data_IF_129305872417
#
_entry.id   IF_129305872417
#
_cell.length_a   1.000
_cell.length_b   1.000
_cell.length_c   1.000
_cell.angle_alpha   90.00
_cell.angle_beta   90.00
_cell.angle_gamma   90.00
#
_symmetry.space_group_name_H-M   'P 1'
#
loop_
_entity.id
_entity.type
_entity.pdbx_description
1 polymer ?
#
# COMPACT_ATOMS: atom_id res chain seq x y z
N UNK A 1 -10.79 -8.61 20.21
CA UNK A 1 -9.56 -7.89 19.47
C UNK A 1 -9.95 -6.88 18.95
N UNK A 2 -11.40 -6.13 18.84
CA UNK A 2 -11.86 -4.99 17.95
C UNK A 2 -12.15 -4.38 18.79
N UNK A 3 -12.03 -4.02 19.90
CA UNK A 3 -12.05 -2.43 20.66
C UNK A 3 -10.92 -1.70 20.40
N UNK A 4 -9.66 -2.57 20.14
CA UNK A 4 -8.18 -2.28 20.18
C UNK A 4 -7.63 -0.87 18.91
N UNK A 5 -8.40 -1.41 17.53
CA UNK A 5 -7.63 -0.56 16.74
C UNK A 5 -8.33 0.76 16.54
N UNK A 6 -9.28 1.34 17.13
CA UNK A 6 -9.32 2.60 17.05
C UNK A 6 -8.09 3.00 18.31
N UNK A 7 -8.23 2.62 19.45
CA UNK A 7 -7.14 2.96 20.68
C UNK A 7 -5.74 2.71 19.88
N UNK A 8 -5.26 1.64 18.74
CA UNK A 8 -4.31 1.57 18.86
C UNK A 8 -3.65 2.66 17.43
N UNK A 9 -4.87 3.30 16.93
CA UNK A 9 -4.80 4.98 15.99
C UNK A 9 -4.73 5.58 16.71
N UNK A 10 -5.44 5.73 17.45
CA UNK A 10 -5.34 6.77 18.79
C UNK A 10 -3.80 6.65 19.67
N UNK A 11 -3.62 5.70 19.96
CA UNK A 11 -2.20 5.18 20.91
C UNK A 11 -1.10 6.13 19.79
N UNK A 12 -1.06 5.51 18.90
CA UNK A 12 -0.33 6.36 17.67
C UNK A 12 -0.24 7.74 17.35
N UNK A 13 -1.38 7.89 17.35
CA UNK A 13 -1.11 9.68 17.53
C UNK A 13 -1.30 10.51 18.68
N UNK A 14 -1.81 9.19 19.46
CA UNK A 14 -1.23 10.10 20.77
C UNK A 14 0.45 10.07 20.99
N UNK A 15 1.07 9.09 20.83
CA UNK A 15 2.54 9.16 20.76
C UNK A 15 3.43 9.92 19.88
N UNK A 16 2.24 10.56 18.89
CA UNK A 16 2.65 11.43 17.90
C UNK A 16 1.75 12.99 18.89
N UNK A 17 1.05 12.96 19.45
CA UNK A 17 0.83 14.76 19.62
C UNK A 17 1.86 14.40 21.47
N UNK A 18 1.87 13.50 22.24
CA UNK A 18 2.71 13.59 23.29
C UNK A 18 4.58 13.73 23.21
N UNK A 19 4.61 14.79 21.99
CA UNK A 19 5.93 14.95 22.46
C UNK A 19 6.36 15.96 23.47
N UNK A 20 7.04 15.60 24.78
CA UNK A 20 7.21 16.76 25.43
C UNK A 20 7.76 17.95 24.67
N UNK A 21 7.18 19.55 24.74
CA UNK A 21 7.50 20.36 24.25
C UNK A 21 8.71 20.30 25.56
N UNK A 22 9.36 19.88 25.77
CA UNK A 22 10.88 20.38 27.07
C UNK A 22 11.69 20.77 26.54
N UNK A 23 11.46 22.43 26.55
CA UNK A 23 12.77 22.86 26.33
C UNK A 23 14.37 22.39 26.78
N UNK A 24 14.93 22.20 25.63
CA UNK A 24 16.04 21.22 25.68
C UNK A 24 17.57 22.05 26.26
N UNK A 25 17.54 22.42 27.06
CA UNK A 25 18.73 23.09 27.79
C UNK A 25 19.90 22.46 27.32
N UNK A 26 21.05 22.95 26.99
CA UNK A 26 22.24 21.91 25.42
C UNK A 26 23.03 20.88 26.47
N UNK A 27 22.37 19.59 25.67
CA UNK A 27 22.57 18.30 25.91
C UNK A 27 24.11 18.51 25.35
N UNK A 28 25.42 17.63 26.01
CA UNK A 28 26.38 17.55 25.53
C UNK A 28 26.27 16.39 24.34
N UNK A 29 27.19 16.74 23.33
CA UNK A 29 27.03 16.25 21.62
C UNK A 29 26.94 14.64 22.39
N UNK A 30 26.58 13.34 22.01
CA UNK A 30 26.26 12.31 22.11
C UNK A 30 27.42 11.21 21.21
N UNK A 31 28.33 10.74 22.39
CA UNK A 31 29.29 9.84 21.68
C UNK A 31 28.97 9.24 20.17
N UNK A 32 29.27 9.23 19.55
CA UNK A 32 29.34 8.56 18.28
C UNK A 32 29.52 6.79 18.10
N UNK A 33 28.89 6.25 18.69
CA UNK A 33 28.64 5.09 18.18
C UNK A 33 29.11 4.61 17.42
N UNK A 34 30.00 3.80 16.70
CA UNK A 34 30.22 2.82 15.41
C UNK A 34 29.67 1.78 15.20
N UNK A 35 29.03 0.84 15.99
CA UNK A 35 29.05 -0.20 16.37
C UNK A 35 27.83 -0.70 15.14
N UNK A 36 28.03 -2.17 14.65
CA UNK A 36 27.72 -2.79 13.02
C UNK A 36 25.87 -2.25 13.55
N UNK A 37 25.86 -2.79 15.13
CA UNK A 37 24.27 -2.58 15.35
C UNK A 37 23.54 -0.93 15.28
N UNK A 38 24.21 0.05 15.34
CA UNK A 38 23.76 1.08 14.58
C UNK A 38 23.47 1.25 13.16
N UNK A 39 24.25 0.61 12.59
CA UNK A 39 24.20 0.00 11.18
C UNK A 39 22.95 -0.18 11.05
N UNK A 40 22.38 -1.52 11.44
CA UNK A 40 21.20 -1.98 11.47
C UNK A 40 20.17 -0.81 12.05
N UNK A 41 20.53 -0.71 12.57
CA UNK A 41 19.14 0.81 13.60
C UNK A 41 18.68 1.60 12.53
N UNK A 42 19.13 2.14 11.88
CA UNK A 42 19.29 3.29 10.88
C UNK A 42 18.94 2.62 9.56
N UNK A 43 19.23 1.29 9.48
CA UNK A 43 18.89 0.78 7.86
C UNK A 43 17.13 0.20 8.41
N UNK A 44 16.91 -0.36 9.12
CA UNK A 44 15.54 -0.38 9.50
C UNK A 44 14.69 0.79 9.55
N UNK A 45 15.01 1.84 9.99
CA UNK A 45 14.46 3.02 9.73
C UNK A 45 14.52 3.33 8.38
N UNK A 46 15.76 3.38 7.92
CA UNK A 46 15.44 4.05 6.40
C UNK A 46 14.46 2.97 5.48
N UNK A 47 14.21 1.50 5.58
CA UNK A 47 13.73 0.54 4.74
C UNK A 47 12.36 1.19 5.00
N UNK A 48 11.94 1.02 6.39
CA UNK A 48 10.44 1.81 6.69
C UNK A 48 10.08 3.25 6.06
N UNK A 49 11.06 4.12 6.18
CA UNK A 49 10.74 5.28 5.72
C UNK A 49 10.24 5.17 3.91
N UNK A 50 11.30 4.35 3.82
CA UNK A 50 11.07 4.26 2.00
C UNK A 50 9.86 3.34 1.69
N UNK A 51 9.73 2.51 2.41
CA UNK A 51 8.68 1.95 2.41
C UNK A 51 7.42 2.67 2.53
N UNK A 52 7.56 3.51 3.76
CA UNK A 52 6.41 5.14 3.66
C UNK A 52 5.67 5.65 2.76
N UNK A 53 7.08 6.12 2.47
CA UNK A 53 6.55 7.18 0.86
C UNK A 53 8.14 7.04 0.06
N UNK A 54 8.17 5.80 -0.88
CA UNK A 54 9.05 5.45 -1.75
C UNK A 54 9.83 6.51 -2.45
N UNK A 55 8.92 7.20 -2.92
CA UNK A 55 9.88 8.75 -3.40
C UNK A 55 10.05 9.68 -2.76
N UNK A 56 9.61 10.02 -1.42
CA UNK A 56 10.23 11.10 -0.93
C UNK A 56 11.13 10.48 -0.12
N UNK A 57 11.18 9.27 0.14
CA UNK A 57 11.86 7.99 1.34
C UNK A 57 13.52 8.13 0.46
N UNK A 58 13.24 7.77 -0.80
CA UNK A 58 14.49 7.67 -1.65
C UNK A 58 14.71 8.84 -2.05
N UNK A 59 14.13 9.71 -2.44
CA UNK A 59 14.67 11.14 -2.93
C UNK A 59 15.40 11.98 -1.55
N UNK A 60 14.76 11.79 -0.50
CA UNK A 60 15.28 12.59 0.64
C UNK A 60 16.27 11.99 1.71
N UNK A 61 16.51 10.38 1.50
CA UNK A 61 17.73 9.42 1.52
C UNK A 61 18.98 10.04 0.79
N UNK A 62 18.58 9.76 -0.93
CA UNK A 62 19.56 10.26 -2.09
C UNK A 62 20.02 11.69 -1.46
N UNK A 63 19.39 12.82 -1.37
CA UNK A 63 19.36 13.92 -1.12
C UNK A 63 20.88 14.56 0.41
N UNK A 64 20.20 13.28 1.45
CA UNK A 64 21.30 13.14 2.66
C UNK A 64 22.30 12.52 2.18
N UNK A 65 22.49 11.14 1.92
CA UNK A 65 23.85 11.13 1.39
C UNK A 65 24.87 11.70 0.25
N UNK A 66 24.19 12.73 -0.24
CA UNK A 66 24.77 13.49 -1.35
C UNK A 66 25.21 15.02 -0.59
N UNK A 67 24.51 15.34 0.67
CA UNK A 67 25.02 16.35 1.23
C UNK A 67 26.24 16.35 2.08
N UNK A 68 26.26 14.68 3.05
CA UNK A 68 27.18 14.02 3.40
C UNK A 68 28.16 13.74 3.13
N UNK A 69 28.61 13.36 1.94
CA UNK A 69 29.54 12.74 1.42
C UNK A 69 31.11 14.38 1.16
N UNK A 70 32.00 13.60 1.37
CA UNK A 70 33.06 14.82 1.49
C UNK A 70 33.87 15.42 0.82
N UNK A 71 33.86 15.02 -0.73
CA UNK A 71 34.45 14.78 -1.46
C UNK A 71 33.78 14.50 -3.00
N UNK A 72 34.68 14.75 -4.31
CA UNK A 72 33.85 14.61 -5.23
C UNK A 72 34.08 13.28 -5.75
N UNK A 73 34.90 12.24 -5.35
CA UNK A 73 35.15 11.06 -5.57
C UNK A 73 34.23 10.22 -4.50
N UNK A 74 33.49 10.34 -3.19
CA UNK A 74 32.86 9.69 -3.05
C UNK A 74 31.52 9.93 -3.20
N UNK A 75 30.67 11.13 -3.99
CA UNK A 75 30.01 11.84 -4.52
C UNK A 75 29.40 10.92 -5.80
N UNK A 76 30.99 10.52 -6.79
CA UNK A 76 30.83 9.49 -7.79
C UNK A 76 30.39 8.35 -7.47
N UNK A 77 30.94 7.67 -6.28
CA UNK A 77 30.66 6.23 -5.95
C UNK A 77 29.13 6.47 -5.03
N UNK A 78 28.31 6.98 -5.22
CA UNK A 78 27.25 7.25 -4.60
C UNK A 78 26.18 6.47 -5.37
N UNK A 79 25.46 5.46 -4.97
CA UNK A 79 23.73 4.64 -5.84
C UNK A 79 23.26 6.01 -6.75
N UNK A 80 22.70 5.78 -7.84
CA UNK A 80 22.30 6.05 -8.34
C UNK A 80 20.99 6.78 -8.20
N UNK A 81 20.43 6.47 -7.31
CA UNK A 81 19.00 7.61 -6.42
C UNK A 81 19.92 8.64 -5.51
N UNK A 82 20.97 8.64 -5.24
CA UNK A 82 21.81 9.91 -4.79
C UNK A 82 22.60 10.66 -5.47
N UNK A 83 22.12 10.83 -6.82
CA UNK A 83 23.15 11.62 -7.68
C UNK A 83 21.46 12.72 -7.90
N UNK A 84 21.87 14.15 -8.37
CA UNK A 84 21.08 15.42 -8.98
C UNK A 84 19.73 14.60 -9.56
N UNK A 85 20.80 13.96 -10.12
CA UNK A 85 19.67 13.68 -12.14
C UNK A 85 18.57 12.87 -11.44
N UNK A 86 18.34 12.13 -10.01
CA UNK A 86 17.35 11.58 -9.41
C UNK A 86 16.95 12.39 -8.45
N UNK A 87 17.28 12.56 -7.55
CA UNK A 87 16.74 12.91 -5.97
C UNK A 87 16.21 14.55 -6.17
N UNK A 88 16.64 14.84 -7.13
CA UNK A 88 16.20 16.91 -7.49
C UNK A 88 14.57 16.07 -8.03
N UNK A 89 14.79 15.55 -9.30
CA UNK A 89 13.31 15.59 -9.81
C UNK A 89 11.98 14.81 -8.84
N UNK A 90 12.70 13.96 -8.07
CA UNK A 90 12.06 13.05 -7.16
C UNK A 90 10.90 14.35 -5.85
N UNK A 91 11.83 14.62 -5.32
CA UNK A 91 11.74 15.98 -4.28
C UNK A 91 10.57 16.88 -4.93
N UNK A 92 10.70 17.27 -6.40
CA UNK A 92 10.38 18.41 -6.91
C UNK A 92 8.79 17.76 -7.44
N UNK A 93 8.86 16.15 -7.87
CA UNK A 93 7.44 15.56 -7.89
C UNK A 93 6.52 15.83 -6.33
N UNK A 94 7.31 15.13 -5.31
CA UNK A 94 6.62 15.19 -4.14
C UNK A 94 6.41 16.61 -3.24
N UNK A 95 7.37 17.63 -3.91
CA UNK A 95 6.76 19.20 -3.10
C UNK A 95 5.55 19.50 -3.90
N UNK A 96 5.71 19.04 -5.30
CA UNK A 96 4.35 19.37 -5.73
C UNK A 96 2.99 18.70 -5.61
N UNK A 97 3.28 17.64 -4.77
CA UNK A 97 2.26 16.61 -4.03
C UNK A 97 2.04 17.31 -3.27
N UNK A 98 2.62 17.86 -2.84
CA UNK A 98 2.52 18.30 -1.32
C UNK A 98 1.90 19.96 -1.21
N UNK A 99 2.40 21.07 -2.38
CA UNK A 99 1.66 22.07 -2.68
C UNK A 99 0.17 21.53 -3.04
N UNK A 100 -0.07 20.83 -4.07
CA UNK A 100 -1.30 20.36 -4.42
C UNK A 100 -2.34 20.44 -2.95
N UNK A 101 -1.86 19.58 -2.14
CA UNK A 101 -2.32 19.49 -0.59
C UNK A 101 -2.77 20.39 0.05
N UNK A 102 -1.72 21.17 0.34
CA UNK A 102 -2.14 22.83 0.92
C UNK A 102 -3.18 23.74 0.11
N UNK A 103 -2.86 24.15 -1.32
CA UNK A 103 -3.67 24.46 -2.07
C UNK A 103 -4.84 24.04 -2.44
N UNK A 104 -5.02 22.77 -1.87
CA UNK A 104 -6.64 22.22 -2.23
C UNK A 104 -8.15 22.58 -2.35
N UNK A 105 -7.48 23.66 -1.05
CA UNK A 105 -9.13 24.81 -0.76
C UNK A 105 -9.17 25.72 -2.09
N UNK A 106 -7.94 26.42 -3.31
CA UNK A 106 -7.79 27.31 -3.78
C UNK A 106 -8.19 26.77 -5.55
N UNK A 107 -8.06 25.49 -5.39
CA UNK A 107 -7.71 24.53 -6.26
C UNK A 107 -9.45 24.53 -6.87
N UNK A 108 -10.07 24.52 -8.72
CA UNK A 108 -11.30 24.63 -9.21
C UNK A 108 -11.77 23.08 -8.40
N UNK A 109 -12.78 22.94 -8.20
CA UNK A 109 -13.58 21.81 -7.94
C UNK A 109 -13.35 20.86 -9.12
N UNK A 110 -13.12 19.72 -8.54
CA UNK A 110 -12.89 18.60 -9.59
C UNK A 110 -11.31 18.28 -9.71
N UNK A 111 -10.25 18.84 -9.83
CA UNK A 111 -9.14 18.84 -9.99
C UNK A 111 -8.45 18.07 -8.85
N UNK A 112 -8.79 17.88 -7.70
CA UNK A 112 -7.97 17.33 -6.72
C UNK A 112 -8.30 15.74 -7.15
N UNK A 113 -9.01 14.90 -7.92
CA UNK A 113 -9.70 13.69 -7.68
C UNK A 113 -8.19 12.78 -8.54
N UNK A 114 -8.06 13.29 -9.94
CA UNK A 114 -6.99 13.37 -10.68
C UNK A 114 -5.78 13.60 -10.39
N UNK A 115 -5.24 14.30 -9.49
CA UNK A 115 -4.17 14.45 -9.14
C UNK A 115 -3.82 13.48 -7.84
N UNK A 116 -5.00 12.97 -7.18
CA UNK A 116 -4.84 11.82 -6.06
C UNK A 116 -4.81 10.55 -6.73
N UNK A 117 -5.35 10.53 -8.19
CA UNK A 117 -4.89 8.71 -8.86
C UNK A 117 -3.68 9.29 -9.06
N UNK A 118 -3.43 9.99 -9.82
CA UNK A 118 -1.79 10.51 -10.32
C UNK A 118 -0.96 10.00 -9.45
N UNK A 119 -0.89 10.36 -8.24
CA UNK A 119 -0.29 10.43 -6.48
C UNK A 119 -0.53 8.85 -5.83
N UNK A 120 -1.53 7.87 -6.46
CA UNK A 120 -1.64 6.95 -6.24
C UNK A 120 -0.76 6.08 -7.52
N UNK A 121 -0.97 6.34 -8.46
CA UNK A 121 0.06 5.72 -9.54
C UNK A 121 1.59 5.91 -9.47
N UNK A 122 1.81 7.16 -9.24
CA UNK A 122 3.46 7.18 -8.49
C UNK A 122 3.72 6.50 -7.54
N UNK A 123 2.96 6.31 -6.22
CA UNK A 123 3.57 5.64 -5.75
C UNK A 123 3.71 4.40 -5.62
N UNK A 124 2.64 3.57 -6.75
CA UNK A 124 3.19 2.14 -6.79
C UNK A 124 3.82 1.84 -7.80
N UNK A 125 4.39 2.95 -8.74
CA UNK A 125 5.77 3.17 -9.86
C UNK A 125 6.85 3.12 -8.68
N UNK A 126 6.82 3.72 -7.83
CA UNK A 126 7.95 4.72 -7.10
C UNK A 126 8.67 3.16 -6.10
N UNK A 127 6.54 2.56 -5.60
CA UNK A 127 7.26 1.50 -4.99
C UNK A 127 7.83 0.89 -5.29
N UNK A 128 7.89 0.21 -6.92
CA UNK A 128 8.41 -1.22 -7.69
C UNK A 128 9.95 -0.70 -8.10
N UNK A 129 10.20 0.76 -8.41
CA UNK A 129 11.42 0.70 -8.52
C UNK A 129 11.96 0.75 -7.14
N UNK A 130 11.67 0.96 -6.00
CA UNK A 130 12.31 1.39 -4.92
C UNK A 130 12.33 -0.16 -4.11
N UNK A 131 11.39 -1.06 -4.59
CA UNK A 131 11.41 -2.90 -4.06
C UNK A 131 12.58 -3.44 -4.87
N UNK A 132 13.04 -3.14 -6.18
CA UNK A 132 13.94 -3.69 -7.27
C UNK A 132 15.09 -3.33 -7.40
N UNK A 133 15.13 -1.71 -6.60
CA UNK A 133 16.51 -0.98 -7.31
C UNK A 133 17.25 -0.46 -5.93
N UNK A 134 16.45 -0.02 -4.63
CA UNK A 134 16.70 0.20 -3.73
C UNK A 134 17.22 0.14 -2.74
N UNK A 135 15.63 -0.78 -2.26
CA UNK A 135 16.12 -1.86 -1.03
C UNK A 135 17.04 -2.83 -1.53
N UNK A 136 17.65 -3.69 -2.68
CA UNK A 136 18.59 -4.60 -2.26
C UNK A 136 19.68 -4.00 -2.25
N UNK A 137 20.03 -2.65 -2.72
CA UNK A 137 21.38 -1.83 -2.71
C UNK A 137 21.27 -1.46 -1.12
N UNK A 138 20.50 -0.68 -0.25
CA UNK A 138 19.96 -0.94 1.52
C UNK A 138 20.69 -2.17 1.94
N UNK A 139 20.08 -2.81 1.64
CA UNK A 139 20.20 -4.47 2.46
C UNK A 139 22.07 -5.22 2.13
N UNK A 140 22.41 -4.83 0.81
CA UNK A 140 23.94 -5.07 0.50
C UNK A 140 24.58 -4.16 1.32
N UNK A 141 24.81 -2.91 1.80
CA UNK A 141 25.40 -2.18 2.56
C UNK A 141 25.31 -2.46 3.52
N UNK A 142 23.99 -2.82 4.21
CA UNK A 142 23.87 -3.61 5.74
C UNK A 142 24.83 -4.48 5.92
N UNK A 143 24.74 -5.77 4.59
CA UNK A 143 25.29 -7.04 4.71
C UNK A 143 26.76 -6.58 5.06
N UNK A 144 27.46 -5.67 4.24
CA UNK A 144 28.71 -5.32 4.35
C UNK A 144 29.40 -4.43 5.32
N UNK A 145 28.37 -3.82 6.00
CA UNK A 145 28.81 -3.42 7.48
C UNK A 145 28.59 -4.38 8.60
N UNK A 146 27.64 -5.11 8.50
CA UNK A 146 27.72 -6.52 9.37
C UNK A 146 29.26 -7.49 9.13
N UNK A 147 29.26 -8.06 8.10
CA UNK A 147 30.66 -8.39 7.93
C UNK A 147 31.98 -8.15 7.65
N UNK A 148 32.13 -6.73 7.62
CA UNK A 148 33.27 -6.28 7.42
C UNK A 148 33.72 -6.33 6.09
N UNK A 149 33.08 -6.27 5.00
CA UNK A 149 33.54 -6.78 3.70
C UNK A 149 33.21 -5.28 3.01
N UNK A 150 34.28 -4.81 2.08
CA UNK A 150 34.11 -3.46 1.50
C UNK A 150 32.81 -3.73 0.19
N UNK A 151 32.50 -2.38 -0.36
CA UNK A 151 31.35 -2.44 -1.20
C UNK A 151 32.11 -2.96 -2.50
N UNK A 152 31.36 -4.70 -2.57
CA UNK A 152 31.15 -5.25 -4.16
C UNK A 152 30.84 -4.61 -4.96
N UNK A 153 30.88 -3.64 -6.05
CA UNK A 153 30.19 -3.40 -6.96
C UNK A 153 30.12 -4.60 -7.57
N UNK A 154 27.96 -4.25 -8.17
CA UNK A 154 27.64 -5.53 -8.80
C UNK A 154 28.64 -6.07 -9.63
N UNK A 155 28.88 -7.71 -9.35
CA UNK A 155 29.44 -8.21 -10.31
C UNK A 155 28.32 -9.24 -10.84
N UNK A 156 28.52 -8.67 -12.18
CA UNK A 156 28.19 -9.41 -13.02
C UNK A 156 29.45 -9.72 -13.62
N UNK A 157 30.08 -10.70 -13.76
CA UNK A 157 31.18 -11.59 -14.06
C UNK A 157 31.57 -12.56 -13.61
N UNK A 158 32.16 -13.49 -14.88
CA UNK A 158 32.16 -14.98 -14.90
C UNK A 158 33.79 -15.00 -14.04
N UNK A 159 34.30 -16.08 -13.11
CA UNK A 159 35.34 -16.20 -13.27
C UNK A 159 35.50 -17.55 -11.49
N UNK A 160 35.59 -18.66 -11.75
CA UNK A 160 35.54 -19.76 -11.22
C UNK A 160 36.53 -20.07 -10.35
N UNK A 161 37.08 -20.65 -8.77
CA UNK A 161 37.63 -21.58 -8.44
C UNK A 161 39.05 -20.49 -8.21
N UNK A 162 38.62 -19.22 -7.31
CA UNK A 162 40.12 -18.94 -6.59
C UNK A 162 39.68 -18.45 -5.08
N UNK A 163 39.49 -18.82 -4.18
CA UNK A 163 39.57 -18.18 -2.57
C UNK A 163 38.64 -19.00 -1.39
N UNK A 164 39.01 -20.08 -1.94
CA UNK A 164 39.01 -20.28 0.00
C UNK A 164 39.43 -20.16 1.14
N UNK A 165 39.19 -18.57 1.87
CA UNK A 165 39.57 -18.19 2.49
C UNK A 165 38.34 -17.19 3.61
N UNK A 166 38.97 -17.65 4.30
CA UNK A 166 37.88 -17.42 5.27
C UNK A 166 36.44 -18.00 5.06
N UNK A 167 34.80 -18.26 5.68
CA UNK A 167 34.13 -18.93 5.46
C UNK A 167 33.29 -17.67 5.22
N UNK A 168 33.10 -16.74 4.13
CA UNK A 168 32.68 -15.82 3.19
C UNK A 168 31.10 -16.27 3.53
N UNK A 169 30.28 -15.74 4.44
CA UNK A 169 28.85 -15.92 4.44
C UNK A 169 27.97 -14.49 4.16
N UNK A 170 29.06 -13.50 3.08
CA UNK A 170 28.31 -12.32 2.80
C UNK A 170 27.24 -12.99 2.25
N UNK A 171 27.10 -13.93 0.95
CA UNK A 171 26.36 -13.82 0.17
C UNK A 171 25.22 -14.80 0.39
N UNK A 172 25.19 -15.89 1.77
CA UNK A 172 24.37 -16.32 2.46
C UNK A 172 23.31 -15.21 2.95
N UNK A 173 24.53 -14.83 4.24
CA UNK A 173 23.68 -13.25 4.54
C UNK A 173 22.85 -12.33 3.85
N UNK A 174 23.43 -12.53 2.66
CA UNK A 174 22.36 -10.97 1.41
C UNK A 174 21.15 -12.09 0.72
N UNK A 175 21.66 -13.83 0.29
CA UNK A 175 20.26 -14.05 -0.07
C UNK A 175 19.77 -14.21 1.57
N UNK A 176 19.48 -14.15 2.46
CA UNK A 176 18.79 -13.93 3.49
C UNK A 176 18.08 -12.79 3.79
N UNK A 177 18.80 -11.73 3.77
CA UNK A 177 18.65 -10.22 4.04
C UNK A 177 17.81 -9.62 3.17
N UNK A 178 18.55 -9.88 1.55
CA UNK A 178 17.38 -8.91 0.47
C UNK A 178 16.00 -9.80 0.60
N UNK A 179 15.85 -10.75 0.41
CA UNK A 179 14.21 -11.06 0.19
C UNK A 179 13.56 -10.97 1.76
N UNK A 180 14.29 -10.50 2.77
CA UNK A 180 13.59 -10.51 3.71
C UNK A 180 13.21 -9.02 4.05
N UNK A 181 14.66 -8.33 3.66
CA UNK A 181 13.86 -6.75 3.72
C UNK A 181 12.68 -6.46 2.56
N UNK A 182 13.02 -7.16 1.24
CA UNK A 182 12.17 -6.83 0.25
C UNK A 182 10.34 -6.68 0.77
N UNK A 183 10.83 -8.40 1.77
CA UNK A 183 8.99 -8.85 2.43
C UNK A 183 8.93 -7.49 3.66
N UNK A 184 9.87 -7.04 4.36
CA UNK A 184 9.46 -5.74 5.34
C UNK A 184 8.98 -4.47 4.49
N UNK A 185 9.85 -3.95 3.55
CA UNK A 185 9.24 -3.39 2.77
C UNK A 185 7.86 -3.40 2.38
N UNK A 186 7.66 -4.91 1.19
CA UNK A 186 6.18 -5.01 0.52
C UNK A 186 5.32 -4.35 1.81
N UNK A 187 5.36 -5.21 2.69
CA UNK A 187 4.49 -5.34 3.99
C UNK A 187 4.07 -3.63 4.42
N UNK A 188 5.26 -3.41 4.89
CA UNK A 188 4.97 -1.41 4.96
C UNK A 188 4.10 -0.73 3.81
N UNK A 189 4.74 -1.01 2.82
CA UNK A 189 4.67 -0.55 1.85
C UNK A 189 3.44 -0.73 1.14
N UNK A 190 2.62 -1.52 0.94
CA UNK A 190 1.32 -1.95 1.50
C UNK A 190 -0.08 -1.49 2.22
N UNK A 191 0.70 -1.35 3.31
CA UNK A 191 -0.39 -0.63 4.53
C UNK A 191 -0.20 1.02 3.90
N UNK A 192 0.65 1.53 3.28
CA UNK A 192 1.03 2.81 3.44
C UNK A 192 0.59 3.23 1.95
N UNK A 193 0.35 1.97 0.97
CA UNK A 193 -0.47 2.68 -0.43
C UNK A 193 -1.74 2.59 -0.31
N UNK A 194 -2.39 0.97 0.71
CA UNK A 194 -3.92 1.51 1.29
C UNK A 194 -4.24 2.72 2.08
N UNK A 195 -3.51 3.25 2.05
CA UNK A 195 -3.66 4.61 2.47
C UNK A 195 -3.91 5.74 1.33
N UNK A 196 -3.32 5.73 0.17
CA UNK A 196 -3.28 6.47 -1.01
C UNK A 196 -5.01 5.97 -1.88
N UNK A 197 -4.68 4.68 -1.77
CA UNK A 197 -6.34 3.85 -2.06
C UNK A 197 -7.34 4.49 -1.47
N UNK A 198 -7.01 4.90 -0.15
CA UNK A 198 -8.46 5.40 0.46
C UNK A 198 -8.38 6.58 0.33
N UNK A 199 -7.57 7.50 0.42
CA UNK A 199 -7.80 9.08 -0.21
C UNK A 199 -8.08 9.15 -1.39
N UNK A 200 -8.18 8.22 -2.39
CA UNK A 200 -8.58 8.07 -3.91
C UNK A 200 -9.97 7.99 -3.44
N UNK A 201 -10.94 7.06 -2.91
CA UNK A 201 -11.94 6.71 -3.08
C UNK A 201 -12.89 7.86 -2.23
N UNK A 202 -12.13 7.93 -0.92
CA UNK A 202 -12.88 9.04 -0.18
C UNK A 202 -13.38 10.24 -0.83
N UNK A 203 -14.69 10.74 -0.44
CA UNK A 203 -16.01 11.24 -0.95
C UNK A 203 -15.52 12.54 -0.06
N UNK A 204 -14.75 13.16 0.91
CA UNK A 204 -14.52 13.82 2.27
C UNK A 204 -13.47 14.59 2.01
N UNK A 205 -12.79 15.58 1.82
CA UNK A 205 -11.61 16.60 1.44
C UNK A 205 -11.13 16.24 3.48
N UNK A 206 -11.91 16.19 3.93
CA UNK A 206 -11.31 15.87 5.55
C UNK A 206 -10.68 14.98 5.53
N UNK A 207 -11.02 13.76 5.44
CA UNK A 207 -10.57 12.20 5.80
C UNK A 207 -9.67 11.79 4.94
N UNK A 208 -9.21 13.02 3.71
CA UNK A 208 -8.26 12.88 2.89
C UNK A 208 -7.13 13.45 3.31
N UNK A 209 -7.42 14.58 4.10
CA UNK A 209 -6.30 15.63 4.63
C UNK A 209 -5.77 14.96 5.60
N UNK A 210 -6.76 14.35 6.71
CA UNK A 210 -6.21 13.49 8.27
C UNK A 210 -5.62 12.84 7.84
N UNK A 211 -5.74 11.25 6.67
CA UNK A 211 -5.18 10.61 5.98
C UNK A 211 -3.89 10.45 5.59
N UNK A 212 -4.04 12.15 4.90
CA UNK A 212 -2.35 12.41 4.39
C UNK A 212 -0.99 12.91 5.79
N UNK A 213 -2.25 13.56 6.18
CA UNK A 213 -1.66 13.75 7.52
C UNK A 213 -0.50 12.73 8.34
N UNK A 214 -1.53 12.11 8.70
CA UNK A 214 -1.51 10.66 9.40
C UNK A 214 -0.03 10.31 9.01
N UNK A 215 0.07 10.06 7.86
CA UNK A 215 1.03 9.34 7.03
C UNK A 215 2.65 10.27 7.09
N UNK A 216 2.05 11.27 6.43
CA UNK A 216 3.26 12.48 7.05
C UNK A 216 4.28 12.98 8.16
N UNK A 217 3.11 12.67 8.81
CA UNK A 217 3.65 12.89 10.33
C UNK A 217 4.10 11.55 11.09
N UNK A 218 3.62 10.20 10.68
CA UNK A 218 4.75 9.27 10.98
C UNK A 218 5.54 8.96 10.25
N UNK A 219 5.82 9.62 9.12
CA UNK A 219 7.48 9.56 8.44
C UNK A 219 8.44 11.04 9.20
N UNK A 220 7.58 11.99 9.54
CA UNK A 220 8.63 13.02 10.15
C UNK A 220 8.84 12.29 11.70
N UNK A 221 7.47 11.71 12.29
CA UNK A 221 8.21 11.32 13.78
C UNK A 221 9.33 10.02 13.72
N UNK A 222 9.40 9.55 12.36
CA UNK A 222 10.30 8.49 12.29
C UNK A 222 12.04 9.36 11.72
N UNK A 223 11.86 10.24 11.05
CA UNK A 223 12.82 10.60 10.79
C UNK A 223 13.85 11.48 11.91
N UNK A 224 12.63 12.06 12.89
CA UNK A 224 13.28 12.85 13.94
C UNK A 224 13.56 11.95 14.93
N UNK A 225 13.02 10.87 15.36
CA UNK A 225 13.53 9.71 16.26
C UNK A 225 14.99 9.02 15.43
N UNK A 226 14.84 8.95 14.59
CA UNK A 226 16.53 8.50 14.21
C UNK A 226 17.30 9.25 13.86
N UNK A 227 17.12 10.46 13.95
CA UNK A 227 18.14 11.63 13.87
C UNK A 227 18.49 11.90 15.67
N UNK A 228 17.86 11.55 16.06
CA UNK A 228 17.93 11.60 17.66
C UNK A 228 18.59 10.42 17.81
N UNK A 229 18.65 9.40 17.86
CA UNK A 229 18.75 7.97 18.47
C UNK A 229 18.30 6.59 17.78
N UNK A 230 19.53 6.52 16.72
CA UNK A 230 19.38 5.49 15.87
C UNK A 230 18.37 4.11 16.41
N UNK A 231 18.19 3.86 17.71
CA UNK A 231 17.37 2.66 18.28
C UNK A 231 16.42 2.87 18.67
N UNK A 232 16.11 4.34 18.91
CA UNK A 232 14.35 5.10 19.32
C UNK A 232 13.73 5.08 17.78
N UNK A 233 14.41 5.32 16.75
CA UNK A 233 13.99 5.37 14.85
C UNK A 233 14.11 3.56 14.86
N UNK A 234 14.38 2.77 15.43
CA UNK A 234 14.14 1.25 15.09
C UNK A 234 13.58 0.84 15.67
N UNK A 235 13.23 1.16 16.77
CA UNK A 235 11.84 0.22 18.25
C UNK A 235 10.79 0.86 17.24
N UNK A 236 10.68 2.44 16.95
CA UNK A 236 9.15 2.52 16.49
C UNK A 236 9.08 1.94 15.10
N UNK A 237 10.14 1.59 13.91
CA UNK A 237 9.93 1.26 12.66
C UNK A 237 9.54 -0.34 12.94
N UNK A 238 10.37 -0.66 14.26
CA UNK A 238 9.79 -2.20 14.49
C UNK A 238 8.46 -2.20 14.61
N UNK A 239 7.56 -1.11 15.30
CA UNK A 239 6.14 -0.85 15.33
C UNK A 239 5.40 -0.85 14.88
N UNK A 240 6.19 -0.02 13.39
CA UNK A 240 5.44 0.33 12.01
C UNK A 240 5.49 -0.87 11.53
N UNK A 241 6.02 -1.65 11.55
CA UNK A 241 6.16 -3.20 10.66
C UNK A 241 5.42 -4.14 11.58
N UNK A 242 5.33 -4.07 12.58
CA UNK A 242 4.45 -4.86 13.28
C UNK A 242 3.02 -5.00 12.70
N UNK A 243 2.73 -2.91 12.86
CA UNK A 243 0.85 -2.71 12.51
C UNK A 243 0.91 -3.33 11.73
N UNK A 244 2.07 -2.87 10.34
CA UNK A 244 1.37 -3.17 8.87
C UNK A 244 1.33 -4.93 8.73
N UNK A 245 2.44 -5.62 9.64
CA UNK A 245 1.92 -7.10 9.10
C UNK A 245 0.20 -7.37 9.66
N UNK A 246 -0.24 -6.70 10.71
CA UNK A 246 -1.42 -6.98 10.98
C UNK A 246 -2.52 -6.73 10.31
N UNK A 247 -2.26 -5.77 9.34
CA UNK A 247 -3.16 -5.23 8.48
C UNK A 247 -2.82 -5.27 7.30
N UNK A 248 -1.83 -6.01 6.76
CA UNK A 248 -1.14 -6.36 5.46
C UNK A 248 -2.29 -7.17 4.49
N UNK A 249 -3.13 -8.11 5.06
CA UNK A 249 -4.25 -8.85 4.26
C UNK A 249 -5.22 -7.99 4.11
N UNK A 250 -5.76 -6.91 4.59
CA UNK A 250 -6.55 -6.18 4.57
C UNK A 250 -5.96 -4.80 3.49
N UNK A 251 -5.09 -4.47 4.03
CA UNK A 251 -4.08 -3.57 2.75
C UNK A 251 -3.61 -4.53 1.32
N UNK A 252 -4.03 -5.05 1.26
CA UNK A 252 -3.41 -6.19 0.21
C UNK A 252 -4.92 -6.18 -0.93
N UNK A 253 -5.99 -6.61 -0.17
CA UNK A 253 -7.14 -6.85 -0.73
C UNK A 253 -7.63 -5.01 -1.68
N UNK A 254 -6.93 -4.22 -0.49
CA UNK A 254 -7.51 -2.50 -1.04
C UNK A 254 -6.32 -2.23 -2.14
N UNK A 255 -5.48 -2.55 -2.21
CA UNK A 255 -4.48 -2.04 -2.98
C UNK A 255 -4.60 -2.86 -4.73
N UNK A 256 -5.47 -3.94 -4.62
CA UNK A 256 -5.63 -4.96 -5.60
C UNK A 256 -7.02 -4.51 -6.14
N UNK A 257 -7.81 -3.94 -5.39
CA UNK A 257 -8.89 -3.01 -5.68
C UNK A 257 -9.31 -2.02 -5.89
N UNK A 258 -8.38 -1.04 -5.36
CA UNK A 258 -7.84 0.41 -6.07
C UNK A 258 -7.22 0.12 -7.36
N UNK A 259 -6.47 -0.67 -7.59
CA UNK A 259 -5.60 -1.19 -8.75
C UNK A 259 -6.38 -0.78 -10.11
N UNK A 260 -7.09 -2.15 -9.59
CA UNK A 260 -8.10 -2.57 -10.84
C UNK A 260 -9.12 -1.37 -10.86
N UNK A 261 -10.01 -0.59 -9.91
CA UNK A 261 -10.54 0.39 -10.20
C UNK A 261 -10.07 1.68 -10.96
N UNK A 262 -8.61 2.11 -10.28
CA UNK A 262 -8.26 3.17 -10.93
C UNK A 262 -7.38 2.95 -12.49
N UNK A 263 -7.57 1.70 -12.55
CA UNK A 263 -7.16 0.81 -13.93
C UNK A 263 -8.17 0.87 -15.44
N UNK A 264 -9.21 0.75 -15.15
CA UNK A 264 -10.50 0.52 -15.32
C UNK A 264 -10.98 1.88 -15.86
N UNK A 265 -10.91 3.06 -14.79
CA UNK A 265 -11.41 4.07 -15.04
C UNK A 265 -10.51 4.99 -16.22
N UNK A 266 -9.10 4.87 -16.27
CA UNK A 266 -8.33 5.71 -17.11
C UNK A 266 -8.21 5.02 -18.49
N UNK A 267 -8.27 3.72 -18.47
CA UNK A 267 -8.38 3.28 -19.96
C UNK A 267 -9.38 2.64 -20.67
N UNK A 268 -10.58 3.85 -19.98
CA UNK A 268 -12.18 3.59 -20.26
C UNK A 268 -13.01 2.29 -20.40
N UNK A 269 -12.01 1.49 -19.69
CA UNK A 269 -12.46 -0.04 -19.99
C UNK A 269 -14.00 -0.73 -20.10
N UNK A 270 -14.34 0.61 -19.85
CA UNK A 270 -16.36 -0.17 -20.21
C UNK A 270 -16.45 -0.16 -20.94
N UNK A 271 -15.96 0.68 -22.20
CA UNK A 271 -16.07 0.70 -23.77
C UNK A 271 -15.33 -0.53 -24.65
N UNK A 272 -14.50 -1.09 -24.31
CA UNK A 272 -13.86 -2.16 -24.90
C UNK A 272 -14.10 -3.65 -23.89
N UNK A 273 -15.01 -3.67 -22.59
CA UNK A 273 -15.25 -4.81 -22.07
C UNK A 273 -16.95 -5.47 -22.15
N UNK A 274 -16.82 -6.20 -22.12
CA UNK A 274 -17.94 -7.05 -22.55
C UNK A 274 -18.03 -8.23 -21.35
N UNK A 275 -19.21 -8.16 -20.36
CA UNK A 275 -19.27 -9.61 -19.56
C UNK A 275 -19.45 -11.04 -20.42
N UNK A 276 -18.60 -12.19 -19.98
CA UNK A 276 -18.37 -13.15 -20.66
C UNK A 276 -19.56 -13.85 -20.36
N UNK A 277 -20.14 -15.29 -20.99
CA UNK A 277 -21.22 -15.85 -20.04
C UNK A 277 -20.80 -16.47 -19.26
N UNK A 278 -19.40 -16.75 -18.71
CA UNK A 278 -19.31 -17.40 -17.28
C UNK A 278 -18.06 -16.45 -17.05
N UNK A 279 -17.78 -17.04 -15.61
CA UNK A 279 -16.10 -17.23 -15.11
C UNK A 279 -15.96 -15.40 -15.21
N UNK A 280 -17.47 -14.00 -15.05
CA UNK A 280 -16.95 -12.94 -15.15
C UNK A 280 -16.14 -12.65 -13.63
N UNK A 281 -14.59 -11.62 -13.77
CA UNK A 281 -14.38 -11.35 -12.68
C UNK A 281 -14.57 -10.05 -12.06
N UNK A 282 -15.21 -10.26 -10.54
CA UNK A 282 -15.27 -9.00 -9.92
C UNK A 282 -15.18 -9.22 -8.29
N UNK A 283 -15.13 -8.01 -7.66
CA UNK A 283 -14.99 -8.59 -5.88
C UNK A 283 -16.20 -9.01 -4.94
N UNK A 284 -15.78 -9.34 -3.65
CA UNK A 284 -16.62 -9.96 -3.04
C UNK A 284 -16.86 -8.23 -1.96
N UNK A 285 -18.29 -8.74 -1.67
CA UNK A 285 -18.87 -7.36 -0.80
C UNK A 285 -18.36 -7.88 0.77
N UNK A 286 -19.66 -6.66 1.52
CA UNK A 286 -19.47 -7.13 2.59
C UNK A 286 -19.97 -8.39 3.14
N UNK A 287 -20.89 -9.12 2.67
CA UNK A 287 -21.95 -9.78 3.16
C UNK A 287 -21.94 -11.09 2.10
N UNK A 288 -20.91 -11.41 1.71
CA UNK A 288 -20.51 -12.98 1.14
C UNK A 288 -19.92 -13.39 2.50
N UNK A 289 -20.89 -14.96 2.64
CA UNK A 289 -20.66 -15.49 3.73
C UNK A 289 -19.01 -15.88 3.70
N UNK A 290 -18.03 -16.21 5.02
CA UNK A 290 -16.92 -16.75 4.66
C UNK A 290 -16.10 -16.05 3.65
N UNK A 291 -15.95 -15.38 2.97
CA UNK A 291 -14.95 -14.55 2.09
C UNK A 291 -14.62 -12.89 2.80
N UNK A 292 -13.55 -12.73 2.70
CA UNK A 292 -13.17 -10.92 3.19
C UNK A 292 -13.72 -10.46 1.99
N UNK A 293 -14.25 -8.98 2.62
CA UNK A 293 -14.35 -7.67 1.61
C UNK A 293 -13.32 -7.39 0.72
N UNK A 294 -13.50 -7.04 -0.28
CA UNK A 294 -12.79 -7.01 -1.49
C UNK A 294 -12.18 -7.67 -1.77
N UNK A 295 -12.29 -9.10 -1.70
CA UNK A 295 -11.80 -10.48 -2.62
C UNK A 295 -11.82 -10.76 -3.44
N UNK A 296 -10.74 -10.37 -4.74
CA UNK A 296 -10.50 -10.52 -5.34
C UNK A 296 -11.16 -11.61 -6.39
N UNK A 297 -12.00 -12.06 -7.03
CA UNK A 297 -12.34 -13.83 -7.66
C UNK A 297 -13.13 -13.76 -9.09
N UNK A 298 -13.52 -14.78 -9.24
CA UNK A 298 -14.88 -14.70 -10.61
C UNK A 298 -15.91 -15.55 -10.04
N UNK A 299 -16.97 -15.11 -10.54
CA UNK A 299 -18.64 -15.36 -10.16
C UNK A 299 -18.50 -16.60 -11.47
N UNK A 300 -18.83 -17.54 -10.84
CA UNK A 300 -18.96 -18.78 -11.94
C UNK A 300 -21.23 -19.56 -11.33
N UNK A 301 -21.50 -19.83 -12.24
CA UNK A 301 -23.18 -19.99 -12.21
C UNK A 301 -23.07 -21.45 -12.99
N UNK A 302 -23.36 -22.87 -11.86
CA UNK A 302 -22.85 -24.21 -11.88
C UNK A 302 -24.13 -24.61 -13.05
N UNK A 303 -23.75 -25.91 -13.64
CA UNK A 303 -25.15 -26.83 -14.31
C UNK A 303 -26.37 -26.42 -13.55
N UNK A 304 -26.07 -26.57 -12.46
CA UNK A 304 -27.34 -26.74 -11.23
C UNK A 304 -28.22 -25.34 -11.34
N UNK A 305 -27.59 -24.32 -11.88
CA UNK A 305 -28.17 -22.91 -11.83
C UNK A 305 -27.69 -22.10 -10.66
N UNK A 306 -26.74 -22.85 -9.31
CA UNK A 306 -26.19 -22.25 -8.20
C UNK A 306 -24.65 -21.44 -8.71
N UNK A 307 -25.09 -19.99 -7.76
CA UNK A 307 -23.96 -19.33 -8.17
C UNK A 307 -22.71 -19.83 -6.88
N UNK A 308 -21.62 -20.04 -7.21
CA UNK A 308 -20.38 -19.88 -6.65
C UNK A 308 -18.89 -18.57 -6.99
N UNK A 309 -18.81 -18.45 -6.28
CA UNK A 309 -17.64 -17.65 -6.06
C UNK A 309 -15.80 -18.13 -6.04
N UNK A 310 -15.36 -18.31 -6.56
CA UNK A 310 -14.16 -18.56 -6.82
C UNK A 310 -12.92 -17.58 -6.65
N UNK A 311 -12.21 -17.60 -5.58
CA UNK A 311 -10.76 -16.73 -4.99
C UNK A 311 -9.15 -17.15 -4.84
N UNK A 312 -8.22 -16.59 -5.12
CA UNK A 312 -7.17 -17.29 -4.52
C UNK A 312 -7.01 -16.34 -3.27
N UNK A 313 -6.87 -16.66 -2.30
CA UNK A 313 -6.54 -15.76 -1.29
C UNK A 313 -4.56 -15.18 -1.72
N UNK A 314 -4.58 -14.03 -1.35
CA UNK A 314 -3.61 -13.13 -1.95
C UNK A 314 -2.84 -13.16 -3.32
N UNK A 315 -3.60 -14.14 -4.16
CA UNK A 315 -3.83 -14.02 -5.72
C UNK A 315 -2.80 -15.63 -5.87
N UNK A 316 -2.10 -15.68 -5.30
CA UNK A 316 -1.11 -16.99 -5.30
C UNK A 316 -1.50 -18.06 -4.81
N UNK A 317 -1.60 -17.87 -3.34
CA UNK A 317 -2.13 -19.22 -2.53
C UNK A 317 -3.79 -20.30 -3.33
N UNK A 318 -3.86 -21.35 -2.59
CA UNK A 318 -4.84 -22.19 -3.50
C UNK A 318 -6.28 -21.83 -3.47
N UNK A 319 -6.65 -22.21 -4.53
CA UNK A 319 -7.99 -21.45 -4.85
C UNK A 319 -9.12 -22.25 -4.04
N UNK A 320 -9.99 -21.30 -3.56
CA UNK A 320 -11.20 -20.97 -2.70
C UNK A 320 -12.18 -20.93 -3.13
N UNK A 321 -13.04 -21.77 -3.01
CA UNK A 321 -14.70 -21.12 -3.23
C UNK A 321 -15.76 -20.74 -2.14
N UNK A 322 -16.89 -20.09 -2.41
CA UNK A 322 -17.53 -19.59 -1.32
C UNK A 322 -19.09 -19.99 -2.27
N UNK A 323 -20.35 -20.55 -1.74
CA UNK A 323 -21.44 -20.87 -2.32
C UNK A 323 -22.18 -19.45 -1.92
N UNK A 324 -23.17 -18.30 -2.93
CA UNK A 324 -23.62 -17.68 -2.73
C UNK A 324 -25.08 -17.77 -2.01
N UNK A 325 -25.12 -17.85 -1.18
CA UNK A 325 -26.28 -18.30 -0.10
C UNK A 325 -27.77 -18.05 -0.73
N UNK A 326 -27.84 -16.91 -1.15
CA UNK A 326 -29.32 -16.16 -2.08
C UNK A 326 -29.54 -16.63 -3.36
N UNK A 327 -30.25 -17.57 -3.92
CA UNK A 327 -31.28 -17.42 -4.78
C UNK A 327 -30.84 -16.66 -5.97
N UNK A 328 -29.93 -17.31 -7.04
CA UNK A 328 -30.09 -15.90 -8.25
C UNK A 328 -31.18 -15.09 -8.43
N UNK A 329 -32.91 -15.90 -8.04
CA UNK A 329 -33.77 -15.10 -8.54
C UNK A 329 -34.19 -13.80 -7.56
N UNK A 330 -33.34 -14.05 -6.50
CA UNK A 330 -33.25 -12.97 -5.44
C UNK A 330 -32.45 -11.95 -5.18
N UNK A 331 -31.71 -12.21 -6.19
CA UNK A 331 -30.19 -11.00 -6.46
C UNK A 331 -30.74 -9.89 -7.86
N UNK A 332 -30.14 -8.94 -7.52
CA UNK A 332 -30.71 -7.76 -8.26
C UNK A 332 -29.09 -6.70 -8.40
N UNK A 333 -29.00 -6.05 -9.41
CA UNK A 333 -28.01 -5.58 -9.81
C UNK A 333 -28.31 -3.98 -9.46
N UNK A 334 -27.73 -3.27 -8.80
CA UNK A 334 -27.30 -1.69 -7.94
C UNK A 334 -26.59 -1.00 -9.28
N UNK A 335 -27.16 -0.31 -9.92
CA UNK A 335 -26.68 0.54 -10.66
C UNK A 335 -25.98 1.85 -10.03
N UNK A 336 -24.53 2.07 -9.48
CA UNK A 336 -24.42 3.35 -8.58
C UNK A 336 -23.52 4.11 -9.96
N UNK A 337 -23.78 5.28 -9.44
CA UNK A 337 -22.57 6.12 -10.17
C UNK A 337 -21.03 5.98 -10.78
N UNK A 338 -20.88 5.16 -9.65
CA UNK A 338 -19.33 4.87 -9.49
C UNK A 338 -18.65 3.57 -9.97
N UNK A 339 -19.51 2.97 -9.26
CA UNK A 339 -19.27 1.32 -9.58
C UNK A 339 -21.14 1.05 -9.10
N UNK A 340 -21.19 -0.55 -9.75
CA UNK A 340 -22.26 -1.36 -9.55
C UNK A 340 -22.00 -2.40 -9.00
N UNK A 341 -23.45 -2.61 -8.18
CA UNK A 341 -22.95 -3.87 -6.84
C UNK A 341 -24.24 -4.74 -7.49
N UNK A 342 -23.76 -6.08 -6.50
CA UNK A 342 -24.82 -7.18 -6.71
C UNK A 342 -25.26 -6.98 -5.35
N UNK A 343 -26.64 -7.44 -5.03
CA UNK A 343 -26.88 -7.68 -3.44
C UNK A 343 -28.82 -8.15 -3.55
N UNK A 344 -28.83 -8.78 -2.40
CA UNK A 344 -30.20 -9.34 -2.19
C UNK A 344 -30.87 -8.53 -1.19
N UNK A 345 -31.61 -8.37 -1.76
CA UNK A 345 -32.75 -7.29 -0.60
C UNK A 345 -32.96 -7.54 0.97
N UNK A 346 -32.33 -8.84 1.24
CA UNK A 346 -32.49 -9.19 3.01
C UNK A 346 -31.00 -8.82 3.38
N UNK A 347 -29.82 -9.21 2.27
CA UNK A 347 -28.51 -9.59 2.69
C UNK A 347 -27.92 -8.20 2.94
N UNK A 348 -27.96 -7.36 2.06
CA UNK A 348 -27.11 -5.89 1.51
C UNK A 348 -26.12 -6.55 0.29
N UNK A 349 -24.87 -6.03 0.03
CA UNK A 349 -23.85 -6.08 -1.00
C UNK A 349 -22.76 -7.44 -0.82
N UNK A 350 -23.31 -8.19 -1.88
CA UNK A 350 -22.51 -9.63 -2.49
C UNK A 350 -20.98 -9.47 -2.74
N UNK A 351 -21.27 -8.26 -3.84
CA UNK A 351 -20.16 -8.36 -4.99
C UNK A 351 -20.25 -6.40 -4.94
N UNK A 352 -19.12 -6.28 -5.61
CA UNK A 352 -18.50 -5.03 -6.16
C UNK A 352 -18.47 -5.47 -8.01
N UNK A 353 -19.02 -4.68 -8.30
CA UNK A 353 -18.34 -4.88 -10.05
C UNK A 353 -17.56 -3.57 -10.15
N UNK A 354 -16.53 -3.60 -10.77
CA UNK A 354 -15.55 -3.14 -11.26
C UNK A 354 -15.69 -1.92 -12.13
N UNK A 355 -15.53 -0.69 -12.85
CA UNK A 355 -16.33 0.49 -13.27
C UNK A 355 -16.37 -0.36 -14.68
N UNK A 356 -15.50 -1.34 -15.76
CA UNK A 356 -15.30 -1.70 -16.49
C UNK A 356 -17.31 -2.58 -16.55
N UNK A 357 -17.89 -2.59 -15.61
CA UNK A 357 -19.05 -3.16 -16.00
C UNK A 357 -20.21 -1.87 -15.98
N UNK A 358 -19.53 -0.80 -15.96
CA UNK A 358 -20.74 0.31 -15.97
C UNK A 358 -21.17 0.30 -17.46
N UNK A 359 -22.63 0.28 -17.76
CA UNK A 359 -23.31 0.28 -18.84
C UNK A 359 -23.78 -1.26 -19.37
N UNK A 360 -23.15 -1.95 -18.85
CA UNK A 360 -23.10 -3.89 -18.76
C UNK A 360 -24.25 -4.26 -17.94
N UNK A 361 -24.61 -3.38 -17.24
CA UNK A 361 -25.56 -4.47 -15.67
C UNK A 361 -26.59 -4.96 -16.11
N UNK A 362 -27.48 -4.85 -17.40
CA UNK A 362 -28.50 -5.88 -17.79
C UNK A 362 -28.13 -7.07 -18.49
N UNK A 363 -26.57 -6.68 -19.43
CA UNK A 363 -26.37 -7.78 -19.62
C UNK A 363 -25.78 -8.70 -18.43
N UNK A 364 -25.30 -8.62 -17.67
CA UNK A 364 -24.61 -9.04 -16.51
C UNK A 364 -25.84 -9.91 -15.54
N UNK A 365 -26.85 -8.91 -15.27
CA UNK A 365 -28.01 -9.51 -14.71
C UNK A 365 -28.98 -10.80 -15.30
N UNK A 366 -28.95 -11.23 -17.07
CA UNK A 366 -29.14 -11.67 -17.58
C UNK A 366 -28.32 -13.31 -17.90
N UNK A 367 -26.61 -12.62 -17.92
CA UNK A 367 -25.91 -14.01 -17.94
C UNK A 367 -26.06 -14.92 -16.50
N UNK A 368 -26.26 -14.27 -15.56
CA UNK A 368 -26.43 -14.79 -14.47
C UNK A 368 -27.35 -14.99 -13.64
N UNK A 369 -29.17 -14.96 -14.73
CA UNK A 369 -30.19 -15.04 -14.05
C UNK A 369 -30.86 -14.11 -13.03
N UNK A 370 -30.32 -13.15 -12.78
CA UNK A 370 -30.60 -12.58 -11.79
C UNK A 370 -32.17 -11.88 -11.55
N UNK A 371 -32.68 -12.63 -10.96
CA UNK A 371 -34.21 -12.08 -10.58
C UNK A 371 -34.65 -11.04 -10.72
N UNK A 372 -33.76 -10.09 -9.62
CA UNK A 372 -34.28 -8.59 -9.06
C UNK A 372 -33.87 -7.48 -10.49
N UNK A 373 -33.16 -7.61 -11.59
CA UNK A 373 -33.02 -7.43 -12.73
C UNK A 373 -31.79 -6.07 -12.55
N UNK A 374 -32.26 -4.88 -13.05
CA UNK A 374 -30.94 -3.67 -12.57
C UNK A 374 -32.29 -3.09 -12.08
N UNK A 375 -31.80 -2.17 -10.67
CA UNK A 375 -32.04 -0.93 -10.37
C UNK A 375 -31.17 0.33 -10.13
N UNK A 376 -31.88 1.16 -9.88
CA UNK A 376 -30.89 2.70 -10.26
C UNK A 376 -30.75 2.99 -8.34
N UNK A 377 -29.32 2.94 -7.89
CA UNK A 377 -28.80 3.17 -6.29
C UNK A 377 -28.91 4.16 -6.20
N UNK A 378 -30.61 4.35 -5.62
CA UNK A 378 -30.90 5.21 -4.62
C UNK A 378 -29.67 6.52 -3.97
N UNK A 379 -30.08 7.96 -3.51
CA UNK A 379 -28.92 8.72 -2.76
C UNK A 379 -28.35 7.84 -1.29
N UNK A 380 -29.41 7.03 -0.91
CA UNK A 380 -29.18 6.75 0.12
C UNK A 380 -28.46 5.15 0.42
N UNK A 381 -28.59 4.22 -0.79
CA UNK A 381 -27.47 2.98 -1.41
C UNK A 381 -26.42 3.77 -1.97
N UNK A 382 -26.12 4.60 -2.57
CA UNK A 382 -24.90 5.06 -2.74
C UNK A 382 -23.85 4.93 -1.75
N UNK A 383 -25.06 5.99 -0.75
CA UNK A 383 -24.08 6.40 1.06
C UNK A 383 -24.19 5.07 1.63
N UNK A 384 -24.76 3.94 1.37
CA UNK A 384 -24.37 2.45 2.20
C UNK A 384 -23.30 2.02 1.69
N UNK A 385 -23.33 1.80 0.08
CA UNK A 385 -21.93 1.45 -0.31
C UNK A 385 -20.93 1.81 -0.32
N UNK A 386 -20.65 3.47 -0.26
CA UNK A 386 -19.67 4.42 0.46
C UNK A 386 -18.99 4.21 1.57
N UNK A 387 -19.94 3.78 2.64
CA UNK A 387 -19.81 3.08 4.01
C UNK A 387 -18.84 1.87 3.93
N UNK A 388 -19.91 1.33 2.96
CA UNK A 388 -18.82 -0.02 2.73
C UNK A 388 -17.26 -0.21 2.25
N UNK A 389 -17.22 0.67 1.58
CA UNK A 389 -15.95 1.11 1.19
C UNK A 389 -14.66 1.87 2.10
N UNK A 390 -15.14 1.86 3.16
CA UNK A 390 -14.35 2.63 4.49
C UNK A 390 -14.49 1.79 5.68
N UNK A 391 -14.75 0.53 5.45
CA UNK A 391 -15.23 -0.37 6.13
C UNK A 391 -16.15 -0.59 7.18
N UNK A 392 -17.05 0.39 7.44
CA UNK A 392 -17.91 0.73 8.09
C UNK A 392 -18.79 -0.52 8.72
N UNK A 393 -18.65 -1.54 7.41
CA UNK A 393 -19.53 -2.79 7.50
C UNK A 393 -18.59 -3.93 7.83
N UNK A 394 -17.55 -3.93 7.64
CA UNK A 394 -16.86 -4.97 7.65
C UNK A 394 -16.43 -5.46 9.09
N UNK A 395 -16.61 -4.58 9.99
CA UNK A 395 -16.69 -4.43 11.62
C UNK A 395 -18.01 -5.57 11.92
N UNK A 396 -19.35 -5.65 10.99
CA UNK A 396 -20.17 -6.13 11.56
C UNK A 396 -19.61 -7.95 11.19
N UNK A 397 -19.44 -8.41 10.13
CA UNK A 397 -19.64 -9.45 9.61
C UNK A 397 -18.49 -10.73 10.02
N UNK A 398 -17.47 -9.97 10.72
CA UNK A 398 -16.16 -10.67 10.83
C UNK A 398 -16.22 -11.27 12.54
N UNK A 399 -17.36 -10.73 13.00
CA UNK A 399 -17.74 -11.26 14.30
C UNK A 399 -18.73 -12.38 14.62
N UNK A 400 -18.99 -12.75 13.59
CA UNK A 400 -19.56 -14.25 13.48
C UNK A 400 -18.93 -15.55 13.31
#
# INVERSE_FOLDING_TARGET
MKHCAPWFLLLALLAAGLTPLSAAGPAAPPATDRSPAVGLAKSIATVTGIAISPLLGTGAYGAYQWATAKDRAARAALPWYAHWSFFLPALLIVGLCAAKDSLGAMLPPGFKKPLDVLETIENKVSGLVAAGAVIPLTMDTLSKLVTGGAPTAAAHGSGGFAMIQAADFSWLLDLLTVPFGIAVFAVVWMASHAINVLILLSPWGAIDAALKAARTALLGLLTLTATINPWVGAALSIGVIIVAYFVAGWAFRLTWFGSEFCWDFFTLRRHRFTPAENSNRLFAGANLAGVPVRTYGRLERNPDGALQFFYRPWLVLPERSAAVAAAPAQLEVDRGWFFSTVSADSAGTLFLLPPRYHGHEAKFARIYALGGGVRDAGLRRAWSVLKELFGGSAARTQVA
#
